data_IF_555126641811
#
_entry.id   IF_555126641811
#
_cell.length_a   1.000
_cell.length_b   1.000
_cell.length_c   1.000
_cell.angle_alpha   90.00
_cell.angle_beta   90.00
_cell.angle_gamma   90.00
#
_symmetry.space_group_name_H-M   'P 1'
#
loop_
_entity.id
_entity.type
_entity.pdbx_description
1 polymer ?
#
# COMPACT_ATOMS: atom_id res chain seq x y z
N UNK A 1 47.11 -3.10 -6.22
CA UNK A 1 46.31 -3.84 -5.20
C UNK A 1 44.78 -3.78 -4.92
N UNK A 2 43.97 -4.74 -5.55
CA UNK A 2 42.46 -3.74 -4.88
C UNK A 2 42.12 -4.24 -3.20
N UNK A 3 42.20 -3.64 -2.73
CA UNK A 3 41.79 -3.29 -1.24
C UNK A 3 40.10 -4.08 -1.46
N UNK A 4 39.92 -5.66 -0.60
CA UNK A 4 38.62 -5.72 -0.73
C UNK A 4 38.44 -5.08 0.82
N UNK A 5 37.24 -4.36 0.41
CA UNK A 5 36.04 -3.81 1.81
C UNK A 5 35.10 -4.92 2.01
N UNK A 6 34.98 -5.07 3.41
CA UNK A 6 33.63 -5.74 3.68
C UNK A 6 32.51 -5.21 3.17
N UNK A 7 31.70 -6.04 2.57
CA UNK A 7 30.46 -5.85 2.38
C UNK A 7 29.64 -5.04 3.27
N UNK A 8 28.87 -3.68 3.33
CA UNK A 8 28.10 -3.51 4.09
C UNK A 8 26.83 -4.14 3.94
N UNK A 9 26.17 -4.63 5.19
CA UNK A 9 24.75 -4.98 4.81
C UNK A 9 23.96 -4.09 4.88
N UNK A 10 22.93 -3.80 3.66
CA UNK A 10 22.20 -3.12 4.29
C UNK A 10 20.68 -3.96 4.09
N UNK A 11 20.46 -3.14 5.75
CA UNK A 11 19.29 -3.90 6.46
C UNK A 11 17.81 -3.72 5.78
N UNK A 12 17.58 -2.75 5.15
CA UNK A 12 16.65 -2.39 4.60
C UNK A 12 16.08 -3.23 2.88
N UNK A 13 17.67 -3.57 2.27
CA UNK A 13 17.52 -4.43 1.28
C UNK A 13 16.95 -5.85 1.85
N UNK A 14 17.78 -6.44 2.93
CA UNK A 14 16.86 -7.17 3.49
C UNK A 14 15.74 -7.38 3.82
N UNK A 15 14.89 -6.37 4.64
CA UNK A 15 14.21 -6.64 5.06
C UNK A 15 12.81 -6.65 3.72
N UNK A 16 13.05 -5.82 2.83
CA UNK A 16 12.51 -5.78 1.54
C UNK A 16 12.28 -6.92 1.15
N UNK A 17 12.99 -7.95 0.77
CA UNK A 17 13.06 -9.04 0.30
C UNK A 17 12.15 -9.87 1.00
N UNK A 18 12.76 -10.27 2.57
CA UNK A 18 11.85 -11.18 3.47
C UNK A 18 10.24 -10.66 3.37
N UNK A 19 9.85 -9.31 3.45
CA UNK A 19 8.75 -9.17 3.14
C UNK A 19 8.42 -9.66 1.52
N UNK A 20 8.95 -9.58 0.70
CA UNK A 20 8.22 -10.10 -0.69
C UNK A 20 8.25 -11.38 -0.99
N UNK A 21 9.35 -12.13 -0.03
CA UNK A 21 9.46 -14.05 -0.32
C UNK A 21 8.17 -13.69 0.91
N UNK A 22 7.88 -13.49 1.94
CA UNK A 22 6.74 -13.69 3.25
C UNK A 22 5.60 -13.60 1.93
N UNK A 23 5.32 -12.17 1.68
CA UNK A 23 3.72 -12.49 1.00
C UNK A 23 3.58 -13.38 -0.26
N UNK A 24 4.58 -13.64 -1.36
CA UNK A 24 5.02 -14.25 -2.33
C UNK A 24 4.87 -15.89 -1.90
N UNK A 25 5.65 -16.16 -1.13
CA UNK A 25 5.87 -17.57 -1.18
C UNK A 25 5.13 -18.33 -0.07
N UNK A 26 5.02 -17.67 1.26
CA UNK A 26 3.63 -17.97 2.33
C UNK A 26 2.52 -17.64 2.36
N UNK A 27 2.19 -16.62 1.70
CA UNK A 27 0.97 -16.28 2.12
C UNK A 27 -0.11 -16.50 0.36
N UNK A 28 0.65 -16.54 -0.47
CA UNK A 28 0.31 -16.89 -1.92
C UNK A 28 -0.12 -15.39 -2.96
N UNK A 29 0.29 -14.23 -2.04
CA UNK A 29 -0.04 -12.89 -2.71
C UNK A 29 1.06 -12.96 -4.39
N UNK A 30 0.11 -12.48 -5.45
CA UNK A 30 0.57 -11.99 -6.41
C UNK A 30 1.45 -10.80 -6.73
N UNK A 31 2.80 -10.39 -6.56
CA UNK A 31 3.24 -8.81 -6.79
C UNK A 31 2.62 -8.08 -7.84
N UNK A 32 2.43 -6.93 -7.77
CA UNK A 32 2.02 -6.30 -8.60
C UNK A 32 2.68 -4.84 -9.01
N UNK A 33 2.55 -4.36 -10.22
CA UNK A 33 3.56 -3.47 -10.10
C UNK A 33 2.90 -2.11 -10.85
N UNK A 34 2.53 -1.40 -10.24
CA UNK A 34 1.62 0.07 -11.23
C UNK A 34 2.08 1.28 -11.13
N UNK A 35 2.23 1.98 -12.54
CA UNK A 35 2.62 3.42 -12.48
C UNK A 35 2.37 4.51 -11.52
N UNK A 36 3.20 5.22 -11.18
CA UNK A 36 3.93 6.69 -10.38
C UNK A 36 2.84 7.33 -10.56
N UNK A 37 1.68 7.40 -11.39
CA UNK A 37 1.18 8.04 -12.19
C UNK A 37 -0.60 7.34 -11.60
N UNK A 38 -1.58 8.10 -11.49
CA UNK A 38 -2.68 7.55 -11.49
C UNK A 38 -4.09 8.18 -11.99
N UNK A 39 -5.14 7.42 -12.33
CA UNK A 39 -6.23 8.15 -12.86
C UNK A 39 -7.00 8.33 -11.61
N UNK A 40 -7.61 9.74 -11.40
CA UNK A 40 -8.07 10.29 -11.09
C UNK A 40 -9.45 10.02 -10.05
N UNK A 41 -10.41 9.40 -10.65
CA UNK A 41 -11.30 8.27 -10.71
C UNK A 41 -10.97 8.06 -9.49
N UNK A 42 -9.61 6.78 -9.15
CA UNK A 42 -9.11 6.11 -8.33
C UNK A 42 -9.03 6.76 -7.32
N UNK A 43 -8.35 8.05 -7.20
CA UNK A 43 -8.11 8.84 -5.66
C UNK A 43 -9.47 9.31 -5.46
N UNK A 44 -10.14 9.96 -6.00
CA UNK A 44 -11.62 9.55 -5.49
C UNK A 44 -12.63 8.65 -4.76
N UNK A 45 -12.04 7.59 -5.39
CA UNK A 45 -13.05 6.25 -5.26
C UNK A 45 -12.34 5.86 -3.57
N UNK A 46 -11.19 5.87 -3.44
CA UNK A 46 -10.00 5.87 -2.59
C UNK A 46 -10.24 6.72 -0.97
N UNK A 47 -11.59 7.93 -1.38
CA UNK A 47 -11.17 9.45 -0.78
C UNK A 47 -10.26 10.16 -0.07
N UNK A 48 -9.34 9.93 -1.42
CA UNK A 48 -7.96 10.74 -0.64
C UNK A 48 -8.32 12.17 -0.87
N UNK A 49 -7.46 13.09 -0.79
CA UNK A 49 -7.55 14.32 -0.53
C UNK A 49 -6.86 14.62 -1.84
N UNK A 50 -6.89 15.00 -3.21
CA UNK A 50 -6.79 15.22 -4.23
C UNK A 50 -6.11 16.74 -3.65
N UNK A 51 -5.85 17.72 -3.74
CA UNK A 51 -5.41 18.59 -3.09
C UNK A 51 -4.21 18.26 -2.33
N UNK A 52 -3.58 17.19 -2.11
CA UNK A 52 -2.36 16.79 -1.23
C UNK A 52 -1.40 16.41 -2.05
N UNK A 53 -1.90 15.95 -3.40
CA UNK A 53 -1.38 14.93 -4.22
C UNK A 53 -0.09 16.07 -5.07
N UNK A 54 0.45 15.74 -5.47
CA UNK A 54 1.62 16.48 -6.87
C UNK A 54 0.65 15.99 -8.09
N UNK A 55 0.71 17.31 -8.86
CA UNK A 55 0.63 17.28 -9.97
C UNK A 55 1.53 17.45 -11.21
N UNK A 56 1.15 16.42 -11.99
CA UNK A 56 2.40 16.50 -13.26
C UNK A 56 2.08 17.87 -13.99
N UNK A 57 3.10 18.51 -14.37
CA UNK A 57 3.39 19.57 -15.54
C UNK A 57 2.83 18.98 -16.96
N UNK A 58 3.04 18.05 -17.34
CA UNK A 58 3.04 17.13 -18.82
C UNK A 58 2.49 15.72 -17.90
N UNK A 59 1.45 15.89 -17.95
CA UNK A 59 1.03 14.34 -17.79
C UNK A 59 0.83 13.20 -19.31
N UNK A 60 0.85 11.78 -18.99
CA UNK A 60 0.78 10.94 -20.31
C UNK A 60 -0.72 10.79 -20.62
N UNK A 61 -1.47 11.26 -19.98
CA UNK A 61 -2.88 11.58 -20.47
C UNK A 61 -3.65 12.80 -19.31
N UNK A 62 -4.63 13.42 -19.82
CA UNK A 62 -5.37 14.28 -18.81
C UNK A 62 -6.12 13.57 -17.23
N UNK A 63 -6.56 12.32 -17.52
CA UNK A 63 -6.90 11.87 -16.32
C UNK A 63 -6.05 11.03 -15.29
N UNK A 64 -4.61 10.94 -16.08
CA UNK A 64 -3.11 10.61 -15.15
C UNK A 64 -2.22 11.82 -14.60
N UNK A 65 -3.04 12.92 -14.38
CA UNK A 65 -2.27 14.02 -14.08
C UNK A 65 -1.96 14.07 -12.70
N UNK A 66 -1.94 12.72 -11.99
CA UNK A 66 -1.42 12.98 -10.37
C UNK A 66 -0.36 12.00 -9.95
N UNK A 67 0.29 12.24 -9.34
CA UNK A 67 1.12 11.41 -8.63
C UNK A 67 0.75 10.65 -7.32
N UNK A 68 1.02 9.64 -7.40
CA UNK A 68 0.27 8.50 -5.96
C UNK A 68 0.86 9.43 -4.49
N UNK A 69 0.34 9.71 -3.84
CA UNK A 69 0.55 9.45 -2.38
C UNK A 69 -0.04 8.60 -1.86
N UNK A 70 -0.34 7.30 -2.11
CA UNK A 70 -0.64 6.27 -1.33
C UNK A 70 -0.99 5.38 -2.73
N UNK A 71 -0.85 4.11 -2.40
CA UNK A 71 -0.61 3.02 -3.27
C UNK A 71 -2.58 2.17 -3.18
N UNK A 72 -3.14 2.80 -2.38
CA UNK A 72 -4.53 2.36 -2.77
C UNK A 72 -5.17 2.67 -3.92
N UNK A 73 -5.12 3.88 -4.42
CA UNK A 73 -5.82 3.89 -5.75
C UNK A 73 -5.57 2.54 -6.85
N UNK A 74 -3.92 2.74 -7.25
CA UNK A 74 -3.72 1.43 -7.56
C UNK A 74 -4.07 0.14 -7.69
N UNK A 75 -3.81 -0.09 -6.49
CA UNK A 75 -4.52 -1.51 -6.00
C UNK A 75 -6.20 -1.47 -6.34
N UNK A 76 -6.98 -0.27 -6.05
CA UNK A 76 -8.33 -0.47 -6.25
C UNK A 76 -8.07 -0.41 -7.86
N UNK A 77 -7.62 -0.01 -9.04
CA UNK A 77 -7.49 -0.04 -10.31
C UNK A 77 -7.10 -1.77 -10.35
N UNK A 78 -5.82 -1.98 -10.31
CA UNK A 78 -5.82 -3.55 -10.30
C UNK A 78 -7.00 -4.51 -9.90
N UNK A 79 -7.55 -4.56 -8.62
CA UNK A 79 -8.55 -5.65 -8.32
C UNK A 79 -9.49 -5.25 -9.35
N UNK A 80 -10.22 -3.95 -10.10
CA UNK A 80 -11.13 -3.77 -10.93
C UNK A 80 -10.95 -4.79 -12.06
N UNK A 81 -9.58 -4.85 -12.57
CA UNK A 81 -9.21 -5.33 -14.26
C UNK A 81 -9.19 -6.72 -13.59
N UNK A 82 -8.93 -6.80 -12.54
CA UNK A 82 -8.90 -8.75 -12.31
C UNK A 82 -9.88 -9.55 -11.58
N UNK A 83 -10.97 -8.76 -11.35
CA UNK A 83 -12.51 -9.63 -11.46
C UNK A 83 -12.87 -9.84 -12.56
N UNK A 84 -12.35 -9.40 -13.52
CA UNK A 84 -13.05 -10.33 -14.99
C UNK A 84 -12.63 -11.60 -15.01
N UNK A 85 -11.55 -11.52 -14.23
CA UNK A 85 -10.74 -13.02 -14.58
C UNK A 85 -11.44 -13.86 -13.38
N UNK A 86 -10.55 -13.68 -12.37
CA UNK A 86 -10.68 -14.29 -10.82
C UNK A 86 -11.73 -13.78 -10.13
N UNK A 87 -12.70 -14.68 -9.52
CA UNK A 87 -13.57 -14.42 -8.04
C UNK A 87 -12.19 -14.43 -7.22
N UNK A 88 -11.68 -14.77 -6.68
CA UNK A 88 -10.46 -14.49 -5.69
C UNK A 88 -9.10 -14.53 -6.00
N UNK A 89 -8.61 -14.08 -5.29
CA UNK A 89 -6.87 -13.40 -6.08
C UNK A 89 -6.23 -12.50 -4.15
N UNK A 90 -5.01 -12.59 -4.23
CA UNK A 90 -4.51 -11.90 -3.38
C UNK A 90 -3.54 -10.97 -4.13
N UNK A 91 -3.56 -10.37 -4.16
CA UNK A 91 -2.53 -8.77 -4.86
C UNK A 91 -1.43 -8.13 -3.95
N UNK A 92 -0.37 -7.67 -3.63
CA UNK A 92 0.64 -6.81 -3.60
C UNK A 92 1.32 -5.61 -4.08
N UNK A 93 1.82 -4.65 -3.62
CA UNK A 93 2.29 -3.76 -4.41
C UNK A 93 3.59 -3.23 -3.24
N UNK A 94 5.05 -2.97 -3.30
CA UNK A 94 5.82 -2.52 -2.63
C UNK A 94 6.37 -1.05 -3.72
N UNK A 95 5.92 0.30 -3.54
CA UNK A 95 6.51 1.14 -4.26
C UNK A 95 6.87 2.66 -3.27
N UNK A 96 7.28 3.33 -4.02
CA UNK A 96 7.54 5.07 -3.36
C UNK A 96 6.10 5.71 -3.73
N UNK A 97 5.75 6.55 -3.22
CA UNK A 97 4.85 7.56 -2.76
C UNK A 97 5.52 8.88 -2.56
N UNK A 98 4.84 9.88 -3.40
CA UNK A 98 4.83 11.22 -3.10
C UNK A 98 4.49 12.20 -2.29
N UNK A 99 4.90 12.80 -1.78
CA UNK A 99 4.10 13.69 -0.36
C UNK A 99 4.61 15.52 -1.12
N UNK A 100 3.00 15.83 -1.21
CA UNK A 100 2.97 17.24 -1.38
C UNK A 100 3.58 18.32 -0.37
N UNK A 101 4.67 19.10 -0.73
CA UNK A 101 4.49 20.08 0.59
C UNK A 101 5.87 19.95 1.23
N UNK A 102 6.63 19.06 1.29
CA UNK A 102 8.27 18.75 1.87
C UNK A 102 9.01 18.65 0.96
N UNK A 103 10.19 19.23 0.65
CA UNK A 103 10.88 18.97 -0.19
C UNK A 103 12.24 18.44 0.16
N UNK A 104 12.75 17.54 -0.38
CA UNK A 104 13.91 16.91 0.00
C UNK A 104 15.47 18.21 -0.69
N UNK A 105 15.97 18.77 -0.16
CA UNK A 105 17.19 19.10 -1.03
C UNK A 105 18.58 18.08 -1.37
N UNK A 106 18.24 18.15 -2.97
CA UNK A 106 19.25 17.04 -3.51
C UNK A 106 20.79 17.97 -3.14
N UNK A 107 21.88 17.20 -3.52
CA UNK A 107 23.22 17.53 -4.01
C UNK A 107 23.50 18.41 -4.58
N UNK A 108 22.45 18.85 -5.68
CA UNK A 108 22.75 19.29 -7.02
C UNK A 108 21.63 20.37 -6.97
N UNK A 109 20.75 21.17 -5.98
CA UNK A 109 20.48 22.23 -5.75
C UNK A 109 19.05 21.81 -6.41
N UNK A 110 18.13 20.22 -6.63
CA UNK A 110 17.11 19.80 -7.43
C UNK A 110 16.19 19.66 -5.92
N UNK A 111 15.39 20.11 -6.29
CA UNK A 111 14.26 20.23 -5.22
C UNK A 111 13.46 18.84 -5.39
N UNK A 112 13.27 17.45 -5.06
CA UNK A 112 13.14 16.75 -5.16
C UNK A 112 11.37 16.85 -4.01
N UNK A 113 10.66 16.03 -4.39
CA UNK A 113 9.29 15.86 -3.19
C UNK A 113 10.04 14.84 -2.19
N UNK A 114 9.09 14.87 -0.97
CA UNK A 114 9.68 13.81 -0.29
C UNK A 114 8.63 12.56 -0.88
N UNK A 115 9.63 11.73 -0.48
CA UNK A 115 9.15 9.91 -1.04
C UNK A 115 9.28 8.99 -0.08
N UNK A 116 8.38 8.03 0.21
CA UNK A 116 8.34 7.08 1.37
C UNK A 116 8.06 5.98 0.73
N UNK A 117 8.72 5.08 1.25
CA UNK A 117 8.61 3.68 0.89
C UNK A 117 6.96 2.95 1.64
N UNK A 118 6.21 2.48 0.50
CA UNK A 118 4.41 2.22 1.26
C UNK A 118 4.38 0.57 0.92
N UNK A 119 3.76 -0.30 1.62
CA UNK A 119 3.81 -1.80 1.10
C UNK A 119 2.27 -1.52 1.28
N UNK A 120 1.31 -1.84 -0.02
CA UNK A 120 0.56 -2.52 0.00
C UNK A 120 -0.22 -3.93 -0.08
N UNK A 121 -1.28 -4.50 0.38
CA UNK A 121 -1.92 -5.74 -0.19
C UNK A 121 -3.58 -5.56 0.09
N UNK A 122 -3.78 -6.49 -0.87
CA UNK A 122 -5.35 -6.79 -0.67
C UNK A 122 -5.62 -8.56 -0.58
N UNK A 123 -6.95 -9.11 -0.06
CA UNK A 123 -7.01 -10.15 -0.30
C UNK A 123 -8.80 -10.00 -0.56
N UNK A 124 -9.58 -10.68 -1.80
CA UNK A 124 -10.61 -10.61 -2.52
C UNK A 124 -10.84 -11.80 -2.75
N UNK A 125 -12.41 -11.80 -1.55
CA UNK A 125 -12.66 -13.26 -1.28
C UNK A 125 -14.82 -12.63 -0.99
N UNK A 126 -15.53 -13.49 -1.21
CA UNK A 126 -17.05 -13.63 -0.67
C UNK A 126 -16.77 -13.87 0.86
N UNK A 127 -16.65 -14.46 1.29
CA UNK A 127 -16.14 -13.86 3.12
C UNK A 127 -15.89 -13.04 3.42
N UNK A 128 -16.36 -12.02 3.60
CA UNK A 128 -15.88 -10.39 4.13
C UNK A 128 -15.04 -11.13 5.75
N UNK A 129 -15.53 -11.46 6.54
CA UNK A 129 -14.97 -11.89 7.93
C UNK A 129 -13.51 -12.76 7.56
N UNK A 130 -13.58 -13.84 6.50
CA UNK A 130 -12.14 -14.27 6.48
C UNK A 130 -10.91 -14.08 5.88
N UNK A 131 -11.28 -13.40 4.99
CA UNK A 131 -10.48 -11.91 4.37
C UNK A 131 -9.71 -11.29 5.11
N UNK A 132 -10.72 -10.53 6.30
CA UNK A 132 -10.42 -9.55 6.89
C UNK A 132 -9.59 -10.64 8.06
N UNK A 133 -9.83 -11.18 8.71
CA UNK A 133 -9.09 -12.01 9.85
C UNK A 133 -7.58 -12.63 9.08
N UNK A 134 -7.48 -13.17 7.89
CA UNK A 134 -6.70 -13.45 6.99
C UNK A 134 -6.13 -12.51 6.82
N UNK A 135 -5.95 -11.09 6.47
CA UNK A 135 -5.23 -9.80 6.25
C UNK A 135 -4.58 -9.67 7.57
N UNK A 136 -5.37 -9.96 8.64
CA UNK A 136 -4.68 -9.68 10.07
C UNK A 136 -3.63 -10.41 10.30
N UNK A 137 -3.81 -11.33 10.03
CA UNK A 137 -2.90 -12.80 10.61
C UNK A 137 -1.82 -12.76 9.36
N UNK A 138 -2.14 -12.12 8.01
CA UNK A 138 -0.96 -11.90 7.43
C UNK A 138 0.17 -10.27 7.94
N UNK A 139 -0.15 -9.48 8.29
CA UNK A 139 0.54 -8.48 9.23
C UNK A 139 0.96 -9.19 10.29
N UNK A 140 0.40 -10.12 11.13
CA UNK A 140 0.78 -9.96 12.38
C UNK A 140 1.81 -10.83 12.55
N UNK A 141 2.18 -11.79 11.69
CA UNK A 141 2.99 -13.36 11.03
C UNK A 141 3.93 -12.30 10.21
N UNK A 142 3.68 -11.46 9.56
CA UNK A 142 4.82 -10.81 8.78
C UNK A 142 5.92 -9.74 9.74
N UNK A 143 5.17 -9.25 11.08
CA UNK A 143 5.74 -8.35 11.56
C UNK A 143 6.94 -9.72 12.21
N UNK A 144 6.50 -10.67 12.98
CA UNK A 144 7.04 -12.11 13.39
C UNK A 144 8.26 -12.06 12.48
N UNK A 145 7.86 -12.75 11.19
CA UNK A 145 8.66 -13.46 10.58
C UNK A 145 9.86 -12.03 9.88
N UNK A 146 9.40 -11.21 9.36
CA UNK A 146 10.60 -10.15 9.48
C UNK A 146 11.32 -9.38 10.54
N UNK A 147 11.21 -10.18 11.71
CA UNK A 147 11.50 -9.79 13.10
C UNK A 147 11.42 -7.91 12.87
N UNK A 148 10.37 -7.82 12.67
CA UNK A 148 9.56 -6.55 13.45
C UNK A 148 9.25 -6.29 14.46
N UNK A 149 10.03 -5.67 15.10
CA UNK A 149 9.99 -5.45 16.60
C UNK A 149 8.74 -4.08 17.18
N UNK A 150 7.76 -4.20 18.11
CA UNK A 150 6.61 -3.60 18.72
C UNK A 150 5.64 -3.19 17.59
N UNK A 151 5.35 -4.13 16.73
CA UNK A 151 4.23 -4.09 15.84
C UNK A 151 3.21 -4.22 16.57
N UNK A 152 1.90 -3.65 16.89
CA UNK A 152 0.53 -4.04 16.91
C UNK A 152 -0.52 -3.83 15.88
N UNK A 153 -1.67 -4.06 16.17
CA UNK A 153 -2.98 -3.75 15.33
C UNK A 153 -4.23 -3.11 16.53
N UNK A 154 -4.53 -2.14 16.30
CA UNK A 154 -5.27 -1.34 17.24
C UNK A 154 -6.24 -0.79 16.26
N UNK A 155 -7.62 -0.32 17.36
CA UNK A 155 -8.72 0.44 16.55
C UNK A 155 -8.58 1.45 16.94
N UNK A 156 -8.17 2.77 16.23
CA UNK A 156 -7.65 4.20 16.27
C UNK A 156 -8.37 4.94 15.61
N UNK A 157 -8.21 4.87 14.75
CA UNK A 157 -8.38 6.03 13.93
C UNK A 157 -9.29 5.10 12.89
N UNK A 158 -10.41 5.54 11.78
CA UNK A 158 -10.99 4.99 10.80
C UNK A 158 -10.34 5.36 9.51
N UNK A 159 -9.09 4.59 8.69
CA UNK A 159 -9.30 5.07 7.50
C UNK A 159 -10.43 5.48 6.09
N UNK A 160 -9.93 6.09 5.64
CA UNK A 160 -10.74 7.22 4.28
C UNK A 160 -11.87 5.74 3.68
N UNK A 161 -11.08 5.28 3.24
CA UNK A 161 -11.44 3.53 2.40
C UNK A 161 -12.09 2.91 3.36
N UNK A 162 -11.85 2.61 4.45
CA UNK A 162 -12.40 1.65 5.06
C UNK A 162 -13.79 1.31 5.09
N UNK A 163 -14.64 0.28 5.96
CA UNK A 163 -15.80 0.04 6.83
C UNK A 163 -15.56 0.33 8.21
N UNK A 164 -16.78 0.99 8.82
CA UNK A 164 -16.77 1.55 9.80
C UNK A 164 -16.48 0.82 10.94
N UNK A 165 -16.94 -0.64 10.63
CA UNK A 165 -17.14 -1.98 11.64
C UNK A 165 -15.85 -2.78 11.40
N UNK A 166 -14.92 -3.12 10.22
CA UNK A 166 -13.76 -3.69 9.98
C UNK A 166 -12.70 -2.78 9.35
N UNK A 167 -11.52 -2.39 10.50
CA UNK A 167 -10.89 -1.65 10.31
C UNK A 167 -9.48 -1.62 11.92
N UNK A 168 -8.51 -1.52 11.50
CA UNK A 168 -7.27 -1.76 12.37
C UNK A 168 -6.42 -0.63 12.03
N UNK A 169 -5.81 -0.48 12.79
CA UNK A 169 -4.77 0.10 12.50
C UNK A 169 -3.18 -0.22 12.71
N UNK A 170 -2.07 -0.38 11.77
CA UNK A 170 -0.66 -0.95 12.39
C UNK A 170 -0.23 0.34 13.00
N UNK A 171 0.74 0.36 14.04
CA UNK A 171 0.94 0.84 14.56
C UNK A 171 2.51 0.20 15.52
N UNK A 172 3.23 1.01 15.34
CA UNK A 172 4.37 0.85 15.30
C UNK A 172 5.18 1.65 16.80
N UNK A 173 5.65 1.30 18.06
CA UNK A 173 6.35 2.46 19.03
C UNK A 173 5.21 3.80 19.15
N UNK A 174 4.03 2.86 19.31
CA UNK A 174 2.91 3.52 19.13
C UNK A 174 2.15 4.44 18.88
N UNK A 175 3.03 4.86 17.11
CA UNK A 175 3.00 6.00 16.08
C UNK A 175 1.91 4.85 15.43
N UNK A 176 1.09 5.21 14.65
CA UNK A 176 -0.04 4.67 13.55
C UNK A 176 1.46 4.20 12.35
N UNK A 177 1.36 3.68 11.56
CA UNK A 177 2.36 3.09 10.76
C UNK A 177 1.99 3.18 9.13
N UNK A 178 0.40 2.24 9.45
CA UNK A 178 0.01 2.00 8.06
C UNK A 178 -1.60 1.34 9.17
N UNK A 179 -2.29 0.94 7.88
CA UNK A 179 -3.71 0.56 8.29
C UNK A 179 -4.59 -0.60 7.46
N UNK A 180 -4.97 -1.49 8.47
CA UNK A 180 -6.29 -2.44 7.63
C UNK A 180 -7.37 -2.49 7.89
N UNK A 181 -8.36 -2.76 6.48
CA UNK A 181 -9.82 -2.43 6.57
C UNK A 181 -10.06 -3.33 5.31
N UNK A 182 -11.57 -3.53 5.55
CA UNK A 182 -12.83 -4.07 4.54
C UNK A 182 -12.67 -2.65 3.81
N UNK A 183 -12.79 -2.98 2.35
CA UNK A 183 -13.18 -1.85 1.95
C UNK A 183 -14.56 -1.19 1.94
N UNK A 184 -15.10 0.02 2.17
CA UNK A 184 -16.78 0.58 2.24
C UNK A 184 -17.48 0.35 0.85
N UNK A 185 -18.68 -0.01 1.09
CA UNK A 185 -19.62 0.09 0.18
C UNK A 185 -19.26 0.77 -0.59
N UNK A 186 -19.03 1.98 -0.58
CA UNK A 186 -19.13 3.30 -1.11
C UNK A 186 -17.74 3.01 -2.07
N UNK A 187 -16.74 2.91 -1.52
CA UNK A 187 -15.34 2.78 -2.59
C UNK A 187 -15.29 1.74 -2.91
N UNK A 188 -16.31 0.46 -3.11
CA UNK A 188 -16.12 -0.81 -3.77
C UNK A 188 -17.04 0.05 -5.12
N UNK A 189 -18.15 0.86 -4.66
CA UNK A 189 -19.18 1.18 -5.95
C UNK A 189 -18.34 2.30 -7.31
N UNK A 190 -17.65 3.06 -5.81
CA UNK A 190 -16.69 3.93 -7.05
C UNK A 190 -15.37 3.80 -7.53
N UNK A 191 -15.26 2.63 -7.41
CA UNK A 191 -14.37 1.76 -7.95
C UNK A 191 -14.66 0.23 -8.68
N UNK A 192 -16.10 0.44 -9.18
CA UNK A 192 -16.89 -0.54 -9.78
C UNK A 192 -16.48 -1.84 -9.74
N UNK A 193 -16.29 -1.98 -8.16
CA UNK A 193 -15.50 -3.49 -7.31
C UNK A 193 -17.63 -4.00 -7.18
N UNK A 194 -17.87 -5.23 -7.31
CA UNK A 194 -18.86 -5.94 -7.60
C UNK A 194 -18.85 -7.52 -7.27
N UNK A 195 -19.72 -7.67 -5.73
CA UNK A 195 -20.22 -8.95 -5.74
C UNK A 195 -19.22 -10.12 -5.20
N UNK A 196 -18.41 -9.09 -4.29
CA UNK A 196 -17.10 -9.78 -3.82
C UNK A 196 -16.77 -8.49 -2.21
N UNK A 197 -16.15 -9.26 -1.34
CA UNK A 197 -15.38 -8.44 -0.70
C UNK A 197 -14.25 -8.57 -0.71
N UNK A 198 -13.11 -6.77 -0.18
CA UNK A 198 -12.05 -7.00 -0.50
C UNK A 198 -11.59 -6.56 1.14
N UNK A 199 -10.17 -6.93 1.80
CA UNK A 199 -9.62 -6.63 2.82
C UNK A 199 -8.47 -5.96 1.86
N UNK A 200 -8.11 -4.84 2.54
CA UNK A 200 -6.72 -4.08 2.25
C UNK A 200 -6.18 -3.50 3.28
N UNK A 201 -4.53 -3.03 3.41
CA UNK A 201 -3.74 -2.89 4.13
C UNK A 201 -3.00 -1.96 3.22
N UNK A 202 -2.31 -0.94 3.80
CA UNK A 202 -1.39 -0.35 3.48
C UNK A 202 -0.48 0.12 4.76
N UNK A 203 1.14 0.02 4.53
CA UNK A 203 1.89 0.42 5.51
C UNK A 203 3.45 1.28 4.88
N UNK A 204 3.44 2.27 6.03
CA UNK A 204 4.50 2.91 5.57
C UNK A 204 5.79 2.01 5.94
N UNK A 205 6.95 1.68 5.45
CA UNK A 205 8.24 0.80 5.00
C UNK A 205 9.61 1.06 5.49
N UNK A 206 9.02 2.93 5.71
CA UNK A 206 10.01 3.37 6.03
C UNK A 206 10.36 3.59 7.67
N UNK A 207 9.55 3.27 7.93
CA UNK A 207 9.38 3.52 9.28
C UNK A 207 8.68 2.14 10.79
#
# INVERSE_FOLDING_TARGET
NITIEHSIIQNDILLNRRIEEYLSSRCGFYEIYTYPWIDEKYIHAAKIDISKSLKLATPPAPSLAYLRSSLIPGMLEAIAKNLRYYNEFKLFEKAEVYQKGDYRPSSNDEILPVQSNYLTGCIVGKNAKEIFYEAKGVIENMARYCHMENIKLEKIEKPNYADINAYLNVTKDDKIIGSLGLLSVQVMSDSKIKRTNVAIFEINSDK
#
